data_IF_228922049908
#
_entry.id   IF_228922049908
#
_cell.length_a   1.000
_cell.length_b   1.000
_cell.length_c   1.000
_cell.angle_alpha   90.00
_cell.angle_beta   90.00
_cell.angle_gamma   90.00
#
_symmetry.space_group_name_H-M   'P 1'
#
loop_
_entity.id
_entity.type
_entity.pdbx_description
1 polymer ?
#
# COMPACT_ATOMS: atom_id res chain seq x y z
N UNK A 1 -2.76 -2.71 -24.99
CA UNK A 1 -1.17 -3.62 -24.36
C UNK A 1 -0.17 -3.94 -23.51
N UNK A 2 -0.10 -3.05 -22.71
CA UNK A 2 0.02 -3.32 -21.40
C UNK A 2 -0.57 -4.47 -20.23
N UNK A 3 -1.50 -3.98 -20.18
CA UNK A 3 -2.26 -5.21 -19.67
C UNK A 3 -2.00 -6.76 -20.24
N UNK A 4 -1.92 -6.55 -21.43
CA UNK A 4 -1.55 -7.99 -21.80
C UNK A 4 0.08 -8.47 -21.75
N UNK A 5 0.87 -7.78 -21.23
CA UNK A 5 2.06 -7.94 -21.07
C UNK A 5 2.42 -8.61 -19.56
N UNK A 6 1.64 -7.80 -18.15
CA UNK A 6 1.36 -8.53 -17.06
C UNK A 6 0.41 -9.56 -17.16
N UNK A 7 -0.32 -9.34 -17.79
CA UNK A 7 -1.49 -10.91 -17.70
C UNK A 7 -0.65 -12.02 -18.27
N UNK A 8 0.42 -11.88 -19.20
CA UNK A 8 0.57 -13.24 -20.06
C UNK A 8 1.73 -13.66 -18.50
N UNK A 9 2.94 -12.18 -18.04
CA UNK A 9 3.73 -13.23 -17.20
C UNK A 9 2.96 -13.57 -15.53
N UNK A 10 2.11 -13.03 -15.63
CA UNK A 10 1.30 -13.86 -14.34
C UNK A 10 0.69 -15.36 -14.89
N UNK A 11 0.03 -15.56 -16.15
CA UNK A 11 -0.03 -17.12 -16.44
C UNK A 11 1.46 -17.95 -16.48
N UNK A 12 2.50 -17.22 -16.81
CA UNK A 12 3.53 -17.99 -17.42
C UNK A 12 4.35 -18.69 -15.52
N UNK A 13 3.86 -17.36 -14.38
CA UNK A 13 4.18 -18.25 -13.29
C UNK A 13 3.03 -18.66 -12.40
N UNK A 14 2.00 -19.11 -13.43
CA UNK A 14 0.67 -20.05 -12.79
C UNK A 14 -0.06 -19.66 -11.59
N UNK A 15 0.15 -18.13 -12.29
CA UNK A 15 -0.67 -17.00 -10.86
C UNK A 15 -1.86 -16.57 -11.95
N UNK A 16 -2.85 -17.53 -12.10
CA UNK A 16 -3.71 -16.75 -13.20
C UNK A 16 -5.36 -16.26 -12.29
N UNK A 17 -4.93 -16.52 -10.76
CA UNK A 17 -6.08 -16.01 -10.03
C UNK A 17 -5.40 -15.32 -8.65
N UNK A 18 -4.38 -14.63 -9.46
CA UNK A 18 -4.18 -13.75 -8.31
C UNK A 18 -5.11 -12.30 -8.68
N UNK A 19 -5.72 -11.92 -8.01
CA UNK A 19 -6.56 -10.77 -7.78
C UNK A 19 -5.69 -9.50 -7.31
N UNK A 20 -4.45 -9.50 -7.62
CA UNK A 20 -3.15 -8.06 -7.58
C UNK A 20 -3.84 -7.42 -5.96
N UNK A 21 -4.06 -6.19 -5.65
CA UNK A 21 -4.43 -5.83 -4.78
C UNK A 21 -5.53 -6.46 -3.90
N UNK A 22 -6.67 -6.62 -4.84
CA UNK A 22 -7.70 -7.46 -3.62
C UNK A 22 -7.16 -8.39 -2.85
N UNK A 23 -6.52 -9.37 -4.29
CA UNK A 23 -5.88 -10.74 -3.12
C UNK A 23 -5.58 -10.36 -1.67
N UNK A 24 -4.17 -9.19 -1.69
CA UNK A 24 -3.81 -9.01 -0.43
C UNK A 24 -4.55 -8.64 0.28
N UNK A 25 -5.64 -7.67 0.00
CA UNK A 25 -6.77 -7.43 0.62
C UNK A 25 -7.56 -8.69 1.59
N UNK A 26 -8.06 -9.28 0.57
CA UNK A 26 -8.38 -10.74 1.24
C UNK A 26 -7.19 -11.33 2.14
N UNK A 27 -6.10 -11.61 2.02
CA UNK A 27 -5.15 -11.69 3.15
C UNK A 27 -5.20 -11.01 4.16
N UNK A 28 -5.29 -9.86 4.05
CA UNK A 28 -5.42 -9.01 5.30
C UNK A 28 -6.91 -9.56 6.35
N UNK A 29 -8.12 -9.56 5.64
CA UNK A 29 -8.88 -10.20 5.92
C UNK A 29 -8.78 -11.95 6.69
N UNK A 30 -7.78 -12.54 6.01
CA UNK A 30 -7.46 -13.69 6.58
C UNK A 30 -8.16 -14.82 5.87
N UNK A 31 -9.15 -14.62 4.51
CA UNK A 31 -9.76 -15.22 3.92
C UNK A 31 -9.05 -16.12 2.73
N UNK A 32 -7.80 -15.67 2.27
CA UNK A 32 -6.92 -16.27 1.23
C UNK A 32 -5.26 -16.23 1.78
N UNK A 33 -4.92 -17.03 1.44
CA UNK A 33 -3.36 -16.85 2.03
C UNK A 33 -2.58 -16.27 0.79
N UNK A 34 -1.75 -15.14 0.99
CA UNK A 34 -1.01 -14.34 0.06
C UNK A 34 0.17 -15.10 0.19
N UNK A 35 0.38 -14.99 -1.60
CA UNK A 35 1.52 -15.34 -1.79
C UNK A 35 2.84 -14.55 -1.75
N UNK A 36 4.04 -15.66 -1.62
CA UNK A 36 5.12 -14.88 -1.96
C UNK A 36 5.53 -14.14 -3.33
N UNK A 37 5.29 -14.92 -4.01
CA UNK A 37 5.62 -14.96 -5.89
C UNK A 37 5.14 -13.35 -6.15
N UNK A 38 4.20 -12.90 -5.30
CA UNK A 38 3.26 -11.74 -5.90
C UNK A 38 4.59 -10.72 -5.83
N UNK A 39 5.48 -10.43 -5.05
CA UNK A 39 6.55 -9.39 -4.67
C UNK A 39 7.35 -9.55 -6.00
N UNK A 40 8.25 -10.06 -6.12
CA UNK A 40 8.84 -10.37 -7.46
C UNK A 40 8.27 -9.78 -9.09
N UNK A 41 7.18 -10.25 -9.30
CA UNK A 41 6.23 -10.65 -10.11
C UNK A 41 5.71 -8.76 -9.90
N UNK A 42 5.03 -8.20 -8.70
CA UNK A 42 4.77 -6.82 -9.42
C UNK A 42 5.84 -6.10 -9.29
N UNK A 43 6.67 -6.05 -8.75
CA UNK A 43 7.64 -5.20 -8.64
C UNK A 43 8.72 -5.56 -10.50
N UNK A 44 8.93 -6.57 -10.83
CA UNK A 44 9.27 -6.85 -12.57
C UNK A 44 8.35 -6.20 -13.05
N UNK A 45 7.05 -6.42 -13.12
CA UNK A 45 5.23 -5.49 -13.84
C UNK A 45 5.59 -3.99 -13.89
N UNK A 46 5.65 -3.74 -12.88
CA UNK A 46 5.91 -2.74 -12.44
C UNK A 46 7.12 -1.33 -13.22
N UNK A 47 7.98 -2.64 -13.10
CA UNK A 47 9.33 -1.54 -13.67
C UNK A 47 8.80 -1.75 -15.17
N UNK A 48 8.47 -3.20 -16.26
CA UNK A 48 8.60 -2.85 -17.48
C UNK A 48 7.65 -1.57 -17.45
N UNK A 49 6.50 -1.74 -16.62
CA UNK A 49 5.35 -1.06 -17.15
C UNK A 49 5.91 1.13 -17.28
N UNK A 50 6.34 0.99 -16.26
CA UNK A 50 7.54 2.85 -15.85
C UNK A 50 8.15 3.04 -17.03
N UNK A 51 9.12 1.46 -17.62
CA UNK A 51 10.18 2.07 -18.98
C UNK A 51 9.74 1.91 -19.99
N UNK A 52 8.16 1.40 -20.42
CA UNK A 52 7.45 1.94 -21.56
C UNK A 52 6.55 2.75 -21.44
N UNK A 53 7.01 3.99 -20.75
CA UNK A 53 6.08 5.09 -20.14
C UNK A 53 4.80 5.03 -19.88
N UNK A 54 4.22 3.37 -19.35
CA UNK A 54 2.72 3.16 -19.00
C UNK A 54 2.67 4.00 -17.34
N UNK A 55 1.48 4.63 -17.40
CA UNK A 55 1.02 5.27 -16.05
C UNK A 55 0.86 3.99 -15.32
N UNK A 56 1.29 3.80 -14.39
CA UNK A 56 0.47 3.14 -13.66
C UNK A 56 0.86 3.11 -11.61
N UNK A 57 -0.05 3.52 -11.34
CA UNK A 57 0.00 3.51 -9.51
C UNK A 57 0.76 2.84 -8.93
N UNK A 58 1.87 3.52 -8.17
CA UNK A 58 2.81 3.01 -6.95
C UNK A 58 2.00 2.29 -5.71
N UNK A 59 0.94 3.27 -5.21
CA UNK A 59 -0.23 2.92 -3.93
C UNK A 59 -0.10 1.11 -4.13
N UNK A 60 -1.00 0.62 -4.93
CA UNK A 60 -1.05 -0.88 -5.23
C UNK A 60 0.07 -1.71 -5.10
N UNK A 61 0.99 -1.14 -5.85
CA UNK A 61 2.49 -2.12 -5.82
C UNK A 61 3.07 -2.08 -4.66
N UNK A 62 3.09 -1.40 -3.82
CA UNK A 62 3.41 -1.22 -2.36
C UNK A 62 2.99 -1.78 -1.46
N UNK A 63 1.57 -1.89 -1.47
CA UNK A 63 0.82 -2.70 -0.52
C UNK A 63 0.57 -4.69 -1.32
N UNK A 64 1.03 -4.71 -2.31
CA UNK A 64 1.23 -6.06 -3.30
C UNK A 64 2.52 -6.12 -2.36
N UNK A 65 3.73 -5.61 -2.29
CA UNK A 65 5.14 -5.98 -2.09
C UNK A 65 5.23 -6.35 -0.83
N UNK A 66 4.63 -5.18 0.15
CA UNK A 66 4.88 -5.57 1.79
C UNK A 66 3.98 -6.30 2.05
N UNK A 67 2.96 -6.68 1.42
CA UNK A 67 2.13 -7.60 2.34
C UNK A 67 2.32 -9.49 2.00
N UNK A 68 2.88 -9.27 0.52
CA UNK A 68 3.32 -10.54 0.32
C UNK A 68 4.67 -11.30 0.86
N UNK A 69 5.77 -9.88 0.79
CA UNK A 69 7.31 -10.30 1.50
C UNK A 69 7.31 -10.50 3.18
N UNK A 70 5.84 -10.25 3.72
CA UNK A 70 6.07 -10.89 4.95
C UNK A 70 5.11 -12.01 5.09
N UNK A 71 4.24 -12.24 4.17
CA UNK A 71 3.67 -14.11 3.88
C UNK A 71 4.21 -14.81 4.59
N UNK A 72 5.16 -15.52 4.32
CA UNK A 72 6.39 -16.27 4.72
C UNK A 72 6.67 -16.89 5.81
N UNK A 73 6.20 -15.43 6.73
CA UNK A 73 6.85 -15.84 8.31
C UNK A 73 5.69 -16.25 9.23
N UNK A 74 4.32 -16.49 8.60
CA UNK A 74 3.58 -17.83 8.52
C UNK A 74 3.94 -19.08 9.07
N UNK A 75 4.68 -19.43 8.21
CA UNK A 75 4.85 -20.73 8.92
C UNK A 75 5.93 -20.80 9.96
N UNK A 76 7.23 -19.97 9.80
CA UNK A 76 8.49 -20.21 11.16
C UNK A 76 7.26 -19.98 12.35
N UNK A 77 6.93 -18.88 12.45
CA UNK A 77 6.01 -18.04 13.25
C UNK A 77 5.13 -19.17 13.95
N UNK A 78 4.34 -20.23 13.69
CA UNK A 78 3.62 -20.81 13.44
C UNK A 78 1.82 -19.64 13.80
N UNK A 79 1.82 -18.99 12.77
CA UNK A 79 0.98 -17.62 13.53
C UNK A 79 -0.41 -18.13 13.23
N UNK A 80 -1.23 -17.67 13.95
CA UNK A 80 -3.30 -17.92 13.76
C UNK A 80 -3.39 -17.44 12.63
N UNK A 81 -4.70 -17.77 12.20
CA UNK A 81 -5.70 -16.92 11.19
C UNK A 81 -5.63 -15.32 11.50
N UNK A 82 -5.90 -14.95 12.81
CA UNK A 82 -5.66 -13.60 13.47
C UNK A 82 -4.65 -12.88 13.20
N UNK A 83 -3.53 -13.36 13.88
CA UNK A 83 -2.07 -12.96 13.81
C UNK A 83 -1.64 -12.97 12.36
N UNK A 84 -1.99 -13.92 11.37
CA UNK A 84 -1.64 -13.94 10.12
C UNK A 84 -1.98 -12.68 9.19
N UNK A 85 -3.12 -12.05 10.14
CA UNK A 85 -4.06 -11.42 9.24
C UNK A 85 -3.56 -10.07 9.87
N UNK A 86 -3.03 -9.49 10.87
CA UNK A 86 -2.44 -8.74 11.55
C UNK A 86 -0.64 -8.50 10.97
N UNK A 87 -0.19 -9.63 11.06
CA UNK A 87 1.23 -9.62 9.83
C UNK A 87 1.25 -9.04 8.77
N UNK A 88 0.07 -8.96 7.96
CA UNK A 88 -0.25 -8.78 6.17
C UNK A 88 -0.48 -7.28 6.41
N UNK A 89 -1.18 -6.96 7.77
CA UNK A 89 -1.61 -5.19 7.72
C UNK A 89 0.14 -4.63 8.13
N UNK A 90 0.39 -5.42 9.04
CA UNK A 90 2.25 -4.92 9.38
C UNK A 90 3.23 -4.59 7.92
N UNK A 91 2.84 -5.79 7.16
CA UNK A 91 3.47 -5.32 5.94
C UNK A 91 2.79 -4.85 4.87
N UNK A 92 1.70 -4.46 4.74
CA UNK A 92 0.97 -3.35 3.63
C UNK A 92 1.53 -2.02 4.27
N UNK A 93 1.04 -1.76 5.81
CA UNK A 93 1.84 -0.22 6.17
C UNK A 93 3.35 -0.07 6.52
N UNK A 94 3.98 -0.92 6.48
CA UNK A 94 5.45 -0.90 6.12
C UNK A 94 6.12 -0.78 4.62
N UNK A 95 5.20 -1.10 3.99
CA UNK A 95 5.64 -0.62 2.14
C UNK A 95 5.04 0.30 1.73
N UNK A 96 4.03 0.78 2.19
CA UNK A 96 3.45 1.99 2.47
C UNK A 96 4.20 3.73 2.44
N UNK A 97 4.44 2.83 4.08
CA UNK A 97 5.50 3.99 4.54
C UNK A 97 6.53 4.50 4.02
N UNK A 98 7.02 3.22 3.69
CA UNK A 98 9.10 3.18 3.17
C UNK A 98 8.71 4.14 1.39
N UNK A 99 7.60 4.06 0.73
CA UNK A 99 7.23 4.77 -0.41
C UNK A 99 6.87 6.44 -0.20
N UNK A 100 6.25 6.54 0.58
CA UNK A 100 5.19 8.00 0.82
C UNK A 100 6.23 8.44 2.05
N UNK A 101 6.91 8.29 3.25
CA UNK A 101 7.18 8.79 4.09
C UNK A 101 6.84 8.84 5.35
N UNK A 102 5.46 8.80 5.20
CA UNK A 102 4.32 9.02 6.27
C UNK A 102 3.82 8.18 7.18
N UNK A 103 4.48 7.36 8.10
CA UNK A 103 4.35 6.04 8.98
C UNK A 103 3.21 6.23 9.89
N UNK A 104 2.48 7.22 10.03
CA UNK A 104 1.48 7.14 11.10
C UNK A 104 -0.10 7.16 10.09
N UNK A 105 0.52 8.05 8.95
CA UNK A 105 -0.63 7.77 7.75
C UNK A 105 -1.02 6.16 7.51
N UNK A 106 0.15 5.54 6.81
CA UNK A 106 0.78 4.45 6.51
C UNK A 106 -0.21 3.40 7.23
N UNK A 107 -0.09 3.34 8.63
CA UNK A 107 -0.54 2.65 9.52
C UNK A 107 -1.83 2.22 9.43
N UNK A 108 -2.61 4.10 9.41
CA UNK A 108 -4.28 4.19 9.84
C UNK A 108 -4.73 3.40 8.32
N UNK A 109 -3.79 3.44 7.15
CA UNK A 109 -4.69 3.22 5.88
C UNK A 109 -4.38 1.58 5.78
N UNK A 110 -3.47 1.11 6.23
CA UNK A 110 -3.40 -0.24 6.23
C UNK A 110 -4.65 -1.20 7.05
N UNK A 111 -4.85 -0.88 7.96
CA UNK A 111 -5.92 -0.96 8.56
C UNK A 111 -7.40 -1.17 7.88
N UNK A 112 -7.74 0.40 7.75
CA UNK A 112 -9.20 1.14 7.32
C UNK A 112 -9.28 0.39 5.87
N UNK A 113 -8.02 0.01 5.11
CA UNK A 113 -8.72 -0.36 3.60
C UNK A 113 -8.95 -1.83 3.69
N UNK A 114 -8.68 -2.67 4.89
CA UNK A 114 -9.02 -4.20 4.80
C UNK A 114 -10.43 -4.50 5.06
N UNK A 115 -10.95 -3.41 5.81
CA UNK A 115 -12.32 -3.79 6.51
C UNK A 115 -12.87 -2.06 6.71
N UNK A 116 -13.75 -2.06 5.91
CA UNK A 116 -14.05 -0.68 5.94
C UNK A 116 -15.30 -0.51 7.02
N UNK A 117 -15.19 0.20 8.17
CA UNK A 117 -16.02 0.43 9.27
C UNK A 117 -15.85 -0.90 10.40
N UNK A 118 -15.10 -1.29 10.34
CA UNK A 118 -14.62 -2.31 11.21
C UNK A 118 -13.18 -1.97 11.69
N UNK A 119 -12.44 -0.94 12.72
CA UNK A 119 -11.48 -1.07 13.20
C UNK A 119 -10.57 -2.40 13.37
N UNK A 120 -9.69 -2.63 13.28
CA UNK A 120 -9.36 -3.55 14.11
C UNK A 120 -7.81 -3.56 15.46
N UNK A 121 -8.68 -2.46 16.49
CA UNK A 121 -7.45 -1.72 17.12
C UNK A 121 -6.38 -2.46 17.57
N UNK A 122 -6.62 -3.83 17.82
CA UNK A 122 -5.60 -4.65 18.18
C UNK A 122 -4.23 -4.77 17.10
N UNK A 123 -4.07 -4.33 15.74
CA UNK A 123 -3.69 -4.12 14.91
C UNK A 123 -2.75 -2.69 14.60
N UNK A 124 -3.29 -1.50 15.83
CA UNK A 124 -2.86 -0.08 15.49
C UNK A 124 -1.19 -0.23 15.85
N UNK A 125 -1.21 -0.70 16.81
CA UNK A 125 -0.15 -0.65 17.96
C UNK A 125 1.56 -1.48 16.46
N UNK A 126 0.81 -2.96 16.84
CA UNK A 126 1.86 -3.16 15.24
C UNK A 126 2.05 -3.04 13.68
N UNK A 127 0.77 -2.29 13.40
CA UNK A 127 1.09 -1.47 12.26
C UNK A 127 2.02 -0.18 12.41
N UNK A 128 2.12 0.43 13.32
CA UNK A 128 2.49 1.75 13.22
C UNK A 128 4.18 1.87 13.79
N UNK A 129 4.14 0.31 14.63
CA UNK A 129 5.41 0.43 14.77
C UNK A 129 6.20 -0.56 13.48
N UNK A 130 6.03 -1.09 12.66
CA UNK A 130 6.09 -1.91 11.60
C UNK A 130 6.32 -0.26 10.17
N UNK A 131 5.68 0.55 10.53
CA UNK A 131 5.57 1.74 9.48
C UNK A 131 6.74 3.01 10.02
N UNK A 132 6.73 2.94 11.02
CA UNK A 132 8.13 3.35 11.55
C UNK A 132 9.16 2.98 11.27
N UNK A 133 9.42 1.72 11.59
CA UNK A 133 10.61 0.95 11.25
C UNK A 133 10.97 1.16 9.83
N UNK A 134 10.06 0.70 9.27
CA UNK A 134 10.33 0.77 7.32
C UNK A 134 10.64 2.43 7.03
N UNK A 135 9.98 3.66 7.78
CA UNK A 135 10.25 4.77 7.27
C UNK A 135 11.73 5.39 7.58
N UNK A 136 12.24 4.64 9.25
CA UNK A 136 13.48 5.06 9.49
C UNK A 136 15.00 4.03 8.65
N UNK A 137 14.25 2.54 8.35
CA UNK A 137 15.03 1.89 7.30
C UNK A 137 15.12 2.91 5.84
N UNK A 138 14.44 3.32 5.61
CA UNK A 138 14.33 3.84 4.05
C UNK A 138 15.09 4.97 4.14
N UNK A 139 15.20 6.14 5.12
CA UNK A 139 15.70 7.30 5.40
C UNK A 139 17.23 6.72 5.73
N UNK A 140 17.63 5.84 6.55
CA UNK A 140 18.77 5.13 6.52
C UNK A 140 19.35 5.04 4.86
N UNK A 141 18.74 4.15 4.24
CA UNK A 141 19.12 3.47 2.70
C UNK A 141 19.00 4.79 1.72
N UNK A 142 18.65 6.42 2.23
CA UNK A 142 18.48 7.40 1.58
C UNK A 142 17.52 7.35 0.60
N UNK A 143 16.77 6.07 0.75
CA UNK A 143 15.17 6.40 0.23
C UNK A 143 14.57 8.16 0.18
N UNK A 144 14.60 9.05 -0.84
CA UNK A 144 13.64 9.97 -0.74
C UNK A 144 12.27 9.69 -0.83
N UNK A 145 11.52 9.61 -0.36
CA UNK A 145 10.39 9.73 -0.29
C UNK A 145 9.43 10.51 -1.65
N UNK A 146 8.28 10.09 -2.12
CA UNK A 146 7.90 10.52 -3.16
C UNK A 146 7.05 11.60 -2.39
N UNK A 147 7.75 13.45 -2.69
CA UNK A 147 7.24 14.47 -2.46
C UNK A 147 6.87 15.45 -3.82
N UNK A 148 5.79 16.10 -3.91
CA UNK A 148 5.35 16.91 -4.48
C UNK A 148 5.69 18.15 -3.82
N UNK A 149 6.72 19.47 -4.63
CA UNK A 149 6.90 20.78 -4.57
C UNK A 149 5.48 21.46 -4.40
N UNK A 150 4.50 22.05 -3.95
CA UNK A 150 3.65 22.43 -4.55
C UNK A 150 4.04 24.34 -3.93
N UNK A 151 4.51 24.79 -5.33
CA UNK A 151 5.12 26.33 -4.83
C UNK A 151 4.36 27.28 -4.12
N UNK A 152 3.07 27.60 -4.38
CA UNK A 152 2.06 28.06 -3.85
C UNK A 152 0.95 27.84 -3.14
N UNK A 153 1.35 27.69 -1.61
CA UNK A 153 0.53 27.30 -0.89
C UNK A 153 0.17 28.62 0.02
N UNK A 154 -1.05 28.82 -0.69
CA UNK A 154 -1.84 30.27 -0.21
C UNK A 154 -1.74 29.97 1.39
N UNK A 155 -1.11 31.06 2.31
CA UNK A 155 -1.53 31.15 3.85
C UNK A 155 -2.82 31.21 4.03
N UNK A 156 -2.98 30.72 5.24
CA UNK A 156 -4.42 30.93 5.66
C UNK A 156 -4.66 32.31 6.28
N UNK A 157 -5.29 33.17 5.72
CA UNK A 157 -5.96 34.48 5.90
C UNK A 157 -7.18 34.41 5.71
N UNK A 158 -8.04 35.59 6.37
CA UNK A 158 -9.09 35.71 6.42
C UNK A 158 -10.23 35.23 5.42
N UNK A 159 -9.28 35.89 4.36
CA UNK A 159 -10.16 35.60 2.99
C UNK A 159 -9.62 34.15 2.40
N UNK A 160 -9.75 33.32 3.24
CA UNK A 160 -9.28 32.04 2.88
C UNK A 160 -10.87 30.98 2.98
N UNK A 161 -11.86 31.57 3.69
CA UNK A 161 -12.96 30.68 3.76
C UNK A 161 -13.23 30.58 2.09
N UNK A 162 -13.15 31.76 1.01
CA UNK A 162 -13.85 31.69 -0.57
C UNK A 162 -13.07 29.55 -0.65
N UNK A 163 -11.67 30.30 -0.89
CA UNK A 163 -10.88 28.72 -0.99
C UNK A 163 -11.62 27.74 -0.55
N UNK A 164 -11.44 27.43 0.64
CA UNK A 164 -12.49 26.11 1.48
C UNK A 164 -13.72 26.07 0.74
N UNK A 165 -14.66 27.43 0.72
CA UNK A 165 -15.86 27.24 -0.05
C UNK A 165 -15.60 26.08 -1.25
N UNK A 166 -14.76 26.54 -2.18
CA UNK A 166 -14.28 26.05 -3.36
C UNK A 166 -13.70 24.76 -3.38
N UNK A 167 -12.75 24.26 -2.63
CA UNK A 167 -12.48 23.07 -2.55
C UNK A 167 -13.49 22.08 -1.69
N UNK A 168 -14.21 22.25 -1.24
CA UNK A 168 -15.53 21.48 -0.51
C UNK A 168 -16.83 21.21 -1.94
N UNK A 169 -16.91 22.48 -2.52
CA UNK A 169 -17.59 22.46 -3.82
C UNK A 169 -16.93 21.44 -4.40
N UNK A 170 -15.23 21.93 -5.03
CA UNK A 170 -14.64 20.65 -6.09
C UNK A 170 -14.82 18.84 -5.70
N UNK A 171 -14.25 18.87 -4.06
CA UNK A 171 -14.64 17.59 -3.28
C UNK A 171 -16.11 16.78 -3.50
N UNK A 172 -17.26 17.55 -3.37
CA UNK A 172 -18.71 17.25 -3.46
C UNK A 172 -18.89 16.95 -5.12
N UNK A 173 -18.14 17.67 -5.79
CA UNK A 173 -18.35 17.16 -7.58
C UNK A 173 -17.78 16.36 -7.68
N UNK A 174 -16.50 15.87 -6.81
CA UNK A 174 -15.62 14.66 -7.64
C UNK A 174 -16.36 13.35 -6.54
N UNK A 175 -16.96 13.28 -6.21
CA UNK A 175 -17.24 12.12 -5.20
C UNK A 175 -18.84 11.22 -6.07
#
# INVERSE_FOLDING_TARGET
RQMCIRDRLYKLCGMDNDHGTNGIIKGARGEEKVSIKTAPLIFIATLITHLLGGSAGREGAALQLGGSLISPLRKPLKLNRNDYSMLIMCGMAAGFSALFGTPAAAAVFAIEVTVVGIAHYSAIVPCLLSSLTAAMVADWFHVKPTSFLVRYIPEFHADSYFMLARTIIMGIAGA
#
